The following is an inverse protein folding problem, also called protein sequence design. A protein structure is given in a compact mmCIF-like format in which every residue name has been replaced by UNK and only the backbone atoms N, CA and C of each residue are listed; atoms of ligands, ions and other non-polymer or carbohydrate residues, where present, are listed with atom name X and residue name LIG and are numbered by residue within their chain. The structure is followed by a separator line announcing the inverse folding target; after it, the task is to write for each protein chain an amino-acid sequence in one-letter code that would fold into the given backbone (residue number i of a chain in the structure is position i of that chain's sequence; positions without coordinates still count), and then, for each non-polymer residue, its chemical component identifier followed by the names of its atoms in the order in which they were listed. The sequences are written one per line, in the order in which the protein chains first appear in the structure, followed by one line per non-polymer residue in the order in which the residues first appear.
data_IF_807496578004
#
_entry.id   IF_807496578004
#
_cell.length_a   1.000
_cell.length_b   1.000
_cell.length_c   1.000
_cell.angle_alpha   90.00
_cell.angle_beta   90.00
_cell.angle_gamma   90.00
#
_symmetry.space_group_name_H-M   'P 1'
#
loop_
_entity.id
_entity.type
_entity.pdbx_description
1 polymer ?
#
# COMPACT_ATOMS: atom_id res chain seq x y z
N UNK A 1 25.74 -8.24 -15.78
CA UNK A 1 25.65 -6.61 -16.09
C UNK A 1 24.95 -6.99 -17.68
N UNK A 2 23.43 -7.08 -17.79
CA UNK A 2 22.30 -6.74 -18.93
C UNK A 2 22.90 -5.35 -19.71
N UNK A 3 23.11 -5.36 -21.19
CA UNK A 3 23.38 -3.95 -21.30
C UNK A 3 22.22 -3.44 -22.10
N UNK A 4 21.79 -2.59 -20.96
CA UNK A 4 20.32 -1.79 -21.47
C UNK A 4 19.58 -2.15 -23.20
N UNK A 5 18.28 -2.76 -23.68
CA UNK A 5 18.18 -2.72 -24.84
C UNK A 5 18.25 -1.35 -25.53
N UNK A 6 18.10 -0.13 -24.30
CA UNK A 6 18.09 1.42 -25.13
C UNK A 6 19.66 1.79 -25.67
N UNK A 7 20.79 0.97 -24.81
CA UNK A 7 21.95 1.63 -25.18
C UNK A 7 22.42 0.90 -26.45
N UNK A 8 21.44 -0.46 -26.63
CA UNK A 8 21.91 -0.97 -28.07
C UNK A 8 21.27 -0.23 -29.11
N UNK A 9 19.99 0.23 -29.06
CA UNK A 9 19.08 0.94 -29.91
C UNK A 9 19.37 1.97 -30.30
N UNK A 10 20.45 2.64 -29.69
CA UNK A 10 20.55 4.01 -29.78
C UNK A 10 22.17 4.30 -30.34
N UNK A 11 23.11 3.09 -29.92
CA UNK A 11 24.58 2.47 -30.58
C UNK A 11 24.25 2.40 -32.08
N UNK A 12 23.15 1.52 -32.44
CA UNK A 12 22.92 0.95 -33.70
C UNK A 12 22.34 2.04 -34.84
N UNK A 13 21.57 2.85 -34.18
CA UNK A 13 20.71 4.46 -34.74
C UNK A 13 22.01 5.52 -35.18
N UNK A 14 22.49 5.34 -34.01
CA UNK A 14 24.20 6.32 -34.42
C UNK A 14 25.07 5.92 -35.75
N UNK A 15 25.26 4.79 -35.66
CA UNK A 15 25.70 3.87 -36.86
C UNK A 15 25.22 4.19 -37.66
N UNK A 16 24.45 3.39 -38.40
CA UNK A 16 23.07 3.74 -38.88
C UNK A 16 23.08 5.06 -40.07
N UNK A 17 22.86 6.05 -38.85
CA UNK A 17 22.87 7.71 -39.15
C UNK A 17 24.44 8.03 -39.66
N UNK A 18 25.42 7.37 -39.20
CA UNK A 18 26.51 7.84 -39.63
C UNK A 18 26.97 6.96 -40.94
N UNK A 19 26.47 5.82 -41.63
CA UNK A 19 26.48 5.32 -42.84
C UNK A 19 25.84 6.04 -43.37
N UNK A 20 24.52 6.46 -43.17
CA UNK A 20 23.54 7.76 -44.14
C UNK A 20 24.41 8.44 -44.93
N UNK A 21 24.86 9.44 -44.11
CA UNK A 21 25.52 10.46 -44.08
C UNK A 21 26.70 10.50 -44.87
N UNK A 22 27.86 9.43 -44.46
CA UNK A 22 28.81 9.28 -45.63
C UNK A 22 28.41 8.57 -47.04
N UNK A 23 27.38 7.49 -47.07
CA UNK A 23 26.67 7.45 -47.96
C UNK A 23 26.25 8.42 -48.89
N UNK A 24 25.52 8.90 -48.26
CA UNK A 24 24.98 10.26 -48.59
C UNK A 24 25.64 11.47 -49.80
N UNK A 25 26.59 11.74 -48.78
CA UNK A 25 28.12 12.48 -49.57
C UNK A 25 28.40 12.16 -50.74
N UNK A 26 28.74 10.46 -50.29
CA UNK A 26 29.85 10.24 -51.67
C UNK A 26 28.77 9.94 -52.85
N UNK A 27 26.88 9.84 -53.07
CA UNK A 27 26.39 9.39 -53.89
C UNK A 27 25.93 11.17 -54.31
N UNK A 28 25.72 12.21 -53.54
CA UNK A 28 25.96 13.44 -53.81
C UNK A 28 27.02 14.05 -54.64
N UNK A 29 28.37 13.56 -54.20
CA UNK A 29 29.51 14.17 -55.14
C UNK A 29 29.45 13.27 -56.17
N UNK A 30 29.24 11.99 -56.29
CA UNK A 30 29.19 10.99 -57.72
C UNK A 30 27.63 11.80 -58.70
N UNK A 31 26.58 12.08 -58.14
CA UNK A 31 25.44 12.69 -58.51
C UNK A 31 26.09 14.11 -59.26
N UNK A 32 26.78 15.23 -58.58
CA UNK A 32 27.54 16.30 -58.98
C UNK A 32 28.53 16.10 -60.07
N UNK A 33 29.53 14.82 -60.21
CA UNK A 33 30.30 14.90 -61.16
C UNK A 33 29.57 14.41 -62.77
N UNK A 34 28.45 13.77 -62.51
CA UNK A 34 27.77 13.40 -63.43
C UNK A 34 26.91 14.16 -64.20
N UNK A 35 26.23 15.51 -63.53
CA UNK A 35 25.47 16.20 -64.11
C UNK A 35 26.12 17.57 -64.29
N UNK A 36 27.37 17.68 -64.13
CA UNK A 36 28.20 19.32 -64.11
C UNK A 36 29.75 18.28 -64.56
N UNK A 37 29.81 17.79 -65.49
CA UNK A 37 31.44 17.70 -66.36
C UNK A 37 32.41 18.70 -66.43
N UNK A 38 31.85 20.19 -66.71
CA UNK A 38 32.87 21.63 -66.51
C UNK A 38 33.38 21.49 -64.93
N UNK A 39 32.54 21.47 -64.17
CA UNK A 39 32.57 21.28 -62.51
C UNK A 39 33.82 20.12 -62.41
N UNK A 40 33.87 19.03 -62.86
CA UNK A 40 34.49 17.99 -62.39
C UNK A 40 36.23 18.12 -63.08
N UNK A 41 36.12 18.92 -64.18
CA UNK A 41 37.49 19.21 -64.26
C UNK A 41 38.10 20.18 -63.52
N UNK A 42 37.87 20.83 -62.91
CA UNK A 42 38.27 21.57 -61.73
C UNK A 42 38.44 21.17 -60.42
N UNK A 43 37.26 20.02 -60.19
CA UNK A 43 36.97 19.80 -58.55
C UNK A 43 38.49 18.99 -57.95
N UNK A 44 39.01 20.09 -57.31
CA UNK A 44 40.48 19.42 -56.60
C UNK A 44 39.34 18.60 -55.17
N UNK A 45 39.43 17.28 -55.25
CA UNK A 45 39.17 16.40 -54.24
C UNK A 45 39.73 16.81 -52.87
N UNK A 46 40.68 17.38 -52.20
CA UNK A 46 41.27 18.02 -51.88
C UNK A 46 40.45 19.36 -51.27
N UNK A 47 39.69 20.04 -51.75
CA UNK A 47 39.17 21.05 -50.96
C UNK A 47 38.29 20.94 -50.02
N UNK A 48 38.24 21.06 -48.86
CA UNK A 48 37.71 20.58 -47.70
C UNK A 48 36.46 20.89 -48.11
N UNK A 49 35.99 22.67 -48.25
CA UNK A 49 34.47 23.05 -48.35
C UNK A 49 33.79 21.79 -49.11
N UNK A 50 33.94 21.67 -50.17
CA UNK A 50 33.14 20.96 -51.17
C UNK A 50 32.91 19.53 -50.96
N UNK A 51 34.03 18.90 -50.29
CA UNK A 51 33.65 17.49 -49.73
C UNK A 51 33.28 17.66 -48.65
N UNK A 52 33.56 18.66 -47.06
CA UNK A 52 32.28 18.46 -46.18
C UNK A 52 31.02 19.26 -46.14
N UNK A 53 31.25 19.99 -46.86
CA UNK A 53 29.76 21.04 -46.78
C UNK A 53 28.24 20.17 -46.92
N UNK A 54 28.29 19.33 -47.70
CA UNK A 54 26.88 18.48 -47.78
C UNK A 54 27.15 17.36 -46.41
N UNK A 55 28.24 16.86 -45.93
CA UNK A 55 27.65 16.35 -44.70
C UNK A 55 27.64 16.90 -43.50
N UNK A 56 27.97 18.37 -43.64
CA UNK A 56 27.27 18.89 -42.32
C UNK A 56 26.14 19.37 -42.57
N UNK A 57 25.63 19.87 -43.80
CA UNK A 57 24.33 20.17 -44.24
C UNK A 57 23.13 18.48 -43.56
N UNK A 58 23.51 17.50 -43.65
CA UNK A 58 22.81 16.20 -43.71
C UNK A 58 23.09 15.80 -42.46
N UNK A 59 24.07 16.58 -42.03
CA UNK A 59 23.97 15.74 -40.07
C UNK A 59 23.64 16.81 -39.74
N UNK A 60 22.91 18.34 -40.02
CA UNK A 60 22.59 19.06 -39.06
C UNK A 60 20.85 18.82 -39.20
N UNK A 61 20.84 18.73 -40.53
CA UNK A 61 19.41 18.17 -40.69
C UNK A 61 18.93 17.21 -40.22
N UNK A 62 19.51 16.18 -39.78
CA UNK A 62 19.27 14.79 -39.00
C UNK A 62 18.92 15.21 -37.31
N UNK A 63 20.21 15.70 -37.09
CA UNK A 63 20.35 15.73 -35.58
C UNK A 63 19.15 17.25 -35.62
N UNK A 64 18.60 18.39 -35.98
CA UNK A 64 17.34 18.82 -35.46
C UNK A 64 16.07 17.78 -35.94
N UNK A 65 16.29 16.76 -36.91
CA UNK A 65 14.62 15.95 -36.65
C UNK A 65 14.85 15.11 -35.49
N UNK A 66 16.08 14.65 -35.36
CA UNK A 66 16.19 13.58 -34.05
C UNK A 66 15.66 14.56 -32.82
N UNK A 67 16.04 15.62 -32.73
CA UNK A 67 15.65 16.26 -31.35
C UNK A 67 14.58 17.10 -31.52
N UNK A 68 13.88 17.03 -32.68
CA UNK A 68 12.54 17.79 -33.11
C UNK A 68 11.45 16.18 -32.22
N UNK A 69 11.59 15.21 -32.63
CA UNK A 69 11.32 14.05 -32.65
C UNK A 69 11.20 13.93 -30.90
N UNK A 70 12.70 13.55 -30.39
CA UNK A 70 12.79 13.58 -28.98
C UNK A 70 11.97 14.20 -27.89
N UNK A 71 12.27 15.63 -28.65
CA UNK A 71 11.58 16.71 -27.77
C UNK A 71 10.10 16.75 -27.70
N UNK A 72 9.00 16.29 -28.67
CA UNK A 72 7.95 15.83 -28.74
C UNK A 72 7.33 15.43 -27.62
N UNK A 73 8.69 13.66 -27.33
CA UNK A 73 8.07 12.46 -26.40
C UNK A 73 8.20 13.14 -25.09
N UNK A 74 9.58 14.00 -24.89
CA UNK A 74 9.90 14.77 -23.54
C UNK A 74 8.43 15.84 -23.19
N UNK A 75 8.05 16.85 -24.26
CA UNK A 75 6.96 17.15 -23.77
C UNK A 75 5.95 16.61 -23.44
N UNK A 76 5.70 15.38 -23.98
CA UNK A 76 4.10 14.57 -23.87
C UNK A 76 4.17 14.15 -22.64
N UNK A 77 5.59 13.63 -21.99
CA UNK A 77 6.20 13.34 -20.90
C UNK A 77 5.48 13.89 -19.46
N UNK A 78 6.58 15.51 -19.91
CA UNK A 78 6.11 16.46 -18.86
C UNK A 78 4.78 17.14 -18.88
N UNK A 79 3.95 16.83 -20.06
CA UNK A 79 2.54 17.58 -20.05
C UNK A 79 1.76 16.58 -18.80
N UNK A 80 1.97 14.90 -18.61
CA UNK A 80 1.63 13.84 -18.13
C UNK A 80 1.57 14.66 -16.75
N UNK A 81 2.95 14.80 -16.22
CA UNK A 81 3.63 14.94 -15.41
C UNK A 81 2.71 16.32 -14.57
N UNK A 82 2.57 17.15 -15.05
CA UNK A 82 2.00 18.72 -14.66
C UNK A 82 0.18 17.99 -14.57
N UNK A 83 0.08 17.27 -15.23
CA UNK A 83 -1.66 17.46 -14.89
C UNK A 83 -1.93 15.85 -13.37
N UNK A 84 -0.53 14.94 -13.74
CA UNK A 84 -0.67 14.17 -12.26
C UNK A 84 -0.65 15.17 -10.72
N UNK A 85 0.53 16.59 -11.33
CA UNK A 85 0.93 17.41 -10.06
C UNK A 85 -0.81 18.29 -9.58
N UNK A 86 -1.42 18.86 -11.12
CA UNK A 86 -2.85 19.11 -10.79
C UNK A 86 -3.72 17.93 -10.14
N UNK A 87 -3.17 16.88 -9.84
CA UNK A 87 -4.13 15.93 -8.60
C UNK A 87 -5.24 14.90 -9.93
N UNK A 88 -4.80 15.31 -11.12
CA UNK A 88 -5.35 14.30 -12.55
C UNK A 88 -4.71 12.89 -12.32
N UNK A 89 -5.11 12.21 -11.50
CA UNK A 89 -4.70 10.84 -11.16
C UNK A 89 -4.96 9.93 -12.12
N UNK A 90 -6.12 10.13 -13.17
CA UNK A 90 -6.64 9.05 -14.22
C UNK A 90 -5.68 9.42 -15.76
N UNK A 91 -4.61 10.42 -16.02
CA UNK A 91 -3.85 10.16 -16.88
C UNK A 91 -2.77 9.01 -16.78
N UNK A 92 -3.18 8.50 -18.36
CA UNK A 92 -2.12 7.75 -18.90
C UNK A 92 -1.54 8.33 -20.08
N UNK A 93 -0.17 7.45 -20.13
CA UNK A 93 0.55 7.56 -21.05
C UNK A 93 0.46 6.45 -22.31
N UNK A 94 0.80 7.01 -23.74
CA UNK A 94 0.26 5.76 -24.31
C UNK A 94 1.92 5.42 -24.45
N UNK A 95 1.90 4.15 -23.70
CA UNK A 95 3.42 3.60 -24.32
C UNK A 95 3.83 3.06 -25.33
N UNK A 96 2.81 2.63 -26.44
CA UNK A 96 3.68 2.70 -28.09
C UNK A 96 4.04 3.80 -28.40
N UNK A 97 3.45 5.01 -28.17
CA UNK A 97 4.19 6.28 -28.72
C UNK A 97 5.33 6.36 -27.88
N UNK A 98 5.90 6.05 -27.12
CA UNK A 98 7.08 6.02 -25.84
C UNK A 98 8.47 5.80 -27.09
N UNK A 99 8.25 4.85 -27.67
CA UNK A 99 9.77 4.81 -28.61
C UNK A 99 11.07 4.45 -27.68
N UNK A 100 11.76 5.27 -27.31
CA UNK A 100 13.39 4.81 -26.63
C UNK A 100 12.63 5.54 -25.13
N UNK A 101 11.24 6.17 -24.93
CA UNK A 101 10.75 6.62 -23.58
C UNK A 101 10.20 5.77 -23.32
N UNK A 102 9.55 4.21 -23.69
CA UNK A 102 8.15 3.61 -23.43
C UNK A 102 8.56 2.77 -21.99
N UNK A 103 9.80 2.79 -21.43
CA UNK A 103 9.91 2.45 -20.38
C UNK A 103 9.83 3.47 -19.30
N UNK A 104 10.10 4.43 -19.15
CA UNK A 104 9.88 5.80 -18.78
C UNK A 104 8.52 5.93 -18.73
N UNK A 105 7.29 6.15 -19.98
CA UNK A 105 5.63 6.33 -19.72
C UNK A 105 4.70 4.65 -18.95
N UNK A 106 5.90 4.04 -19.07
CA UNK A 106 5.21 2.51 -17.78
C UNK A 106 5.47 2.66 -16.67
N UNK A 107 6.59 3.02 -16.41
CA UNK A 107 7.03 4.09 -15.03
C UNK A 107 5.71 5.04 -14.66
N UNK A 108 5.60 6.05 -15.47
CA UNK A 108 4.55 6.84 -15.33
C UNK A 108 3.50 6.09 -14.96
N UNK A 109 2.99 5.32 -15.43
CA UNK A 109 1.71 5.06 -15.56
C UNK A 109 1.54 4.47 -14.24
N UNK A 110 2.55 3.03 -14.24
CA UNK A 110 2.69 2.61 -12.79
C UNK A 110 2.24 3.26 -11.61
N UNK A 111 3.05 4.62 -11.24
CA UNK A 111 3.21 5.33 -10.55
C UNK A 111 2.27 6.25 -10.61
N UNK A 112 1.53 6.76 -11.45
CA UNK A 112 0.00 7.19 -11.49
C UNK A 112 -1.16 6.36 -11.06
N UNK A 113 -0.88 5.06 -11.45
CA UNK A 113 -2.11 3.92 -10.57
C UNK A 113 -1.96 3.93 -9.02
N UNK A 114 -0.85 3.90 -8.95
CA UNK A 114 -0.32 3.75 -6.83
C UNK A 114 -0.76 5.10 -6.27
N UNK A 115 -0.66 6.59 -7.09
CA UNK A 115 -0.96 7.89 -6.93
C UNK A 115 -2.60 8.20 -6.85
N UNK A 116 -3.33 7.61 -7.59
CA UNK A 116 -4.99 6.98 -7.94
C UNK A 116 -5.77 6.37 -6.70
N UNK A 117 -4.67 4.54 -6.70
CA UNK A 117 -5.40 3.97 -4.94
C UNK A 117 -5.04 4.44 -4.10
N UNK A 118 -4.02 5.45 -3.89
CA UNK A 118 -3.76 5.84 -2.23
C UNK A 118 -5.11 7.07 -2.23
N UNK A 119 -5.53 7.25 -3.43
CA UNK A 119 -6.50 9.37 -3.28
C UNK A 119 -7.37 8.28 -3.11
N UNK A 120 -8.57 7.23 -3.43
CA UNK A 120 -8.80 6.43 -3.61
C UNK A 120 -9.26 6.27 -1.74
N UNK A 121 -8.22 5.24 -1.53
CA UNK A 121 -8.57 4.82 -0.22
C UNK A 121 -8.52 6.11 1.04
N UNK A 122 -7.77 7.15 0.60
CA UNK A 122 -7.66 8.26 1.28
C UNK A 122 -9.31 8.70 1.52
N UNK A 123 -9.94 9.15 0.20
CA UNK A 123 -11.38 9.71 0.46
C UNK A 123 -12.10 8.78 0.75
N UNK A 124 -12.00 7.48 0.37
CA UNK A 124 -12.81 6.25 1.21
C UNK A 124 -12.44 6.41 2.62
N UNK A 125 -11.58 6.72 3.19
CA UNK A 125 -11.19 6.79 4.57
C UNK A 125 -11.75 7.92 5.20
N UNK A 126 -11.92 9.01 4.50
CA UNK A 126 -12.59 10.12 5.09
C UNK A 126 -13.88 10.23 5.25
N UNK A 127 -14.70 9.76 4.27
CA UNK A 127 -16.25 9.11 3.90
C UNK A 127 -16.56 8.55 5.24
N UNK A 128 -15.96 7.38 5.19
CA UNK A 128 -16.38 6.27 6.19
C UNK A 128 -16.46 6.74 7.50
N UNK A 129 -15.01 7.31 8.03
CA UNK A 129 -14.69 7.88 9.34
C UNK A 129 -16.17 8.81 9.67
N UNK A 130 -16.32 10.04 8.21
CA UNK A 130 -17.25 11.07 8.75
C UNK A 130 -18.54 10.17 8.93
N UNK A 131 -18.65 9.06 8.26
CA UNK A 131 -20.03 8.52 8.49
C UNK A 131 -20.28 7.70 10.42
N UNK A 132 -18.94 7.42 10.35
CA UNK A 132 -18.84 6.27 11.82
C UNK A 132 -19.12 7.55 13.20
N UNK A 133 -18.23 8.52 12.75
CA UNK A 133 -18.66 9.63 13.67
C UNK A 133 -19.79 10.02 13.91
N UNK A 134 -20.71 10.41 12.37
CA UNK A 134 -21.99 10.92 13.02
C UNK A 134 -23.33 10.41 13.22
N UNK A 135 -22.99 9.06 13.18
CA UNK A 135 -23.88 7.86 13.83
C UNK A 135 -23.90 7.99 15.50
N UNK A 136 -23.05 7.47 15.95
CA UNK A 136 -23.04 7.67 17.50
C UNK A 136 -23.09 9.06 17.93
N UNK A 137 -22.80 10.19 17.40
CA UNK A 137 -22.83 11.73 17.97
C UNK A 137 -24.34 12.11 17.44
N UNK A 138 -24.97 11.98 16.63
CA UNK A 138 -26.83 11.88 16.36
C UNK A 138 -27.39 10.77 17.55
N UNK A 139 -26.38 10.06 17.82
CA UNK A 139 -27.41 8.89 18.78
C UNK A 139 -27.54 10.09 20.08
N UNK A 140 -26.39 10.25 20.92
CA UNK A 140 -26.18 10.72 22.06
C UNK A 140 -26.94 11.70 22.04
N UNK A 141 -26.74 12.86 20.98
CA UNK A 141 -27.90 13.86 20.70
C UNK A 141 -28.95 13.59 21.26
N UNK A 142 -29.34 12.70 20.21
CA UNK A 142 -31.24 12.16 20.28
C UNK A 142 -31.36 11.43 21.44
N UNK A 143 -31.16 11.10 22.06
CA UNK A 143 -30.96 10.46 23.51
C UNK A 143 -31.34 11.34 24.51
N UNK A 144 -30.01 12.38 24.37
CA UNK A 144 -29.97 14.02 25.24
C UNK A 144 -31.24 14.68 25.09
N UNK A 145 -31.71 15.02 23.64
CA UNK A 145 -32.76 15.76 23.52
C UNK A 145 -33.76 15.32 24.27
N UNK A 146 -34.69 14.04 23.89
CA UNK A 146 -35.53 13.17 24.90
C UNK A 146 -35.14 13.74 26.40
N UNK A 147 -34.67 13.41 26.92
CA UNK A 147 -34.17 13.60 28.45
C UNK A 147 -34.33 14.76 28.54
N UNK A 148 -34.46 16.14 27.77
CA UNK A 148 -34.45 17.05 28.03
C UNK A 148 -36.21 17.80 27.73
N UNK A 149 -36.74 17.19 26.68
CA UNK A 149 -38.30 17.37 26.61
C UNK A 149 -38.69 16.42 27.58
N UNK A 150 -38.68 15.93 28.53
CA UNK A 150 -39.77 15.31 28.89
C UNK A 150 -39.02 14.67 30.60
N UNK A 151 -40.45 14.65 31.57
CA UNK A 151 -39.70 13.63 32.20
C UNK A 151 -39.82 12.21 32.37
N UNK A 152 -38.79 11.62 32.67
CA UNK A 152 -38.33 9.95 32.08
C UNK A 152 -38.45 9.52 33.64
N UNK A 153 -39.20 8.05 33.09
CA UNK A 153 -38.86 7.18 34.71
C UNK A 153 -37.21 7.12 35.12
N UNK A 154 -37.05 7.04 36.30
CA UNK A 154 -35.75 7.11 36.51
C UNK A 154 -34.98 5.54 35.31
N UNK A 155 -35.85 4.68 35.19
CA UNK A 155 -35.04 3.00 34.82
C UNK A 155 -35.35 4.05 33.36
N UNK A 156 -35.97 4.54 32.87
CA UNK A 156 -36.02 4.55 31.05
C UNK A 156 -34.53 5.99 31.17
N UNK A 157 -34.43 7.07 32.11
CA UNK A 157 -33.08 7.54 31.93
C UNK A 157 -32.16 7.14 32.24
N UNK A 158 -31.75 5.89 33.20
CA UNK A 158 -30.71 5.19 33.22
C UNK A 158 -30.07 4.55 31.94
N UNK A 159 -31.37 3.98 31.49
CA UNK A 159 -31.28 3.07 30.06
C UNK A 159 -30.63 4.20 28.99
N UNK A 160 -31.13 5.37 29.12
CA UNK A 160 -30.70 6.43 28.01
C UNK A 160 -29.17 6.99 28.49
N UNK A 161 -28.97 6.82 29.70
CA UNK A 161 -27.46 7.33 30.18
C UNK A 161 -26.59 6.57 30.08
N UNK A 162 -26.82 5.41 29.68
CA UNK A 162 -26.28 4.00 29.76
C UNK A 162 -25.94 3.69 27.95
N UNK A 163 -26.91 4.28 27.37
CA UNK A 163 -26.76 4.51 25.82
C UNK A 163 -25.82 5.58 25.19
N UNK A 164 -25.81 6.41 25.99
CA UNK A 164 -24.87 7.68 25.99
C UNK A 164 -23.59 7.28 25.99
N UNK A 165 -23.41 7.11 27.15
CA UNK A 165 -22.11 6.27 27.45
C UNK A 165 -21.51 5.34 27.11
N UNK A 166 -22.12 4.37 26.47
CA UNK A 166 -22.05 3.56 24.95
C UNK A 166 -21.07 4.18 24.03
N UNK A 167 -22.09 5.04 23.56
CA UNK A 167 -21.85 5.56 22.13
C UNK A 167 -20.38 6.47 22.28
N UNK A 168 -20.24 6.84 23.54
CA UNK A 168 -18.88 8.01 23.82
C UNK A 168 -17.95 7.27 24.39
N UNK A 169 -18.07 5.69 24.76
CA UNK A 169 -16.77 4.84 24.86
C UNK A 169 -16.41 4.43 23.58
N UNK A 170 -17.38 4.14 22.52
CA UNK A 170 -17.40 3.95 20.90
C UNK A 170 -16.51 4.66 20.41
N UNK A 171 -16.59 6.60 20.51
CA UNK A 171 -16.30 7.60 19.64
C UNK A 171 -14.58 7.50 20.46
N UNK A 172 -14.53 7.32 21.77
CA UNK A 172 -13.08 7.46 22.13
C UNK A 172 -12.65 6.42 21.07
N UNK A 173 -12.97 4.82 21.54
CA UNK A 173 -11.67 4.29 20.89
C UNK A 173 -11.79 4.22 19.58
N UNK A 174 -12.86 4.78 18.63
CA UNK A 174 -12.75 5.10 17.33
C UNK A 174 -11.54 6.10 16.86
N UNK A 175 -11.48 7.47 17.90
CA UNK A 175 -10.85 8.20 17.78
C UNK A 175 -9.24 8.18 18.11
N UNK A 176 -9.11 7.35 19.35
CA UNK A 176 -7.88 6.37 19.61
C UNK A 176 -7.68 5.50 18.57
N UNK A 177 -8.08 4.55 17.93
CA UNK A 177 -7.73 3.22 16.44
C UNK A 177 -6.98 4.64 15.47
N UNK A 178 -7.37 5.48 15.60
CA UNK A 178 -7.07 6.81 14.01
C UNK A 178 -5.86 7.25 14.43
N UNK A 179 -5.87 7.87 15.92
CA UNK A 179 -4.60 8.27 16.68
C UNK A 179 -3.18 7.77 16.26
N UNK A 180 -3.58 6.12 17.03
CA UNK A 180 -2.88 5.11 16.85
C UNK A 180 -2.12 4.91 15.17
N UNK A 181 -3.16 4.47 14.39
CA UNK A 181 -2.54 4.04 13.22
C UNK A 181 -1.54 5.66 12.60
N UNK A 182 -2.28 6.72 12.84
CA UNK A 182 -1.60 7.86 11.58
C UNK A 182 -0.03 7.62 12.40
N UNK A 183 -0.08 7.54 13.94
CA UNK A 183 1.37 7.79 14.65
C UNK A 183 2.23 6.38 14.23
N UNK A 184 1.45 5.19 14.22
CA UNK A 184 2.20 3.98 13.34
C UNK A 184 2.75 4.21 11.87
N UNK A 185 2.32 4.80 11.39
CA UNK A 185 2.68 5.13 9.93
C UNK A 185 3.65 6.11 9.43
N UNK A 186 3.66 7.38 10.42
CA UNK A 186 5.21 8.09 10.42
C UNK A 186 6.20 7.59 11.03
N UNK A 187 5.92 6.29 11.59
CA UNK A 187 7.20 5.62 12.50
C UNK A 187 7.82 4.90 11.59
N UNK A 188 9.13 5.05 11.79
CA UNK A 188 9.99 4.27 10.70
C UNK A 188 10.98 3.67 11.43
N UNK A 189 11.40 3.54 13.29
CA UNK A 189 11.87 3.09 13.21
C UNK A 189 10.98 2.48 14.97
N UNK A 190 11.29 1.76 15.42
CA UNK A 190 10.58 1.07 16.93
C UNK A 190 11.31 1.81 17.60
N UNK A 191 10.64 2.57 18.62
CA UNK A 191 11.36 3.15 20.02
C UNK A 191 11.00 2.06 21.13
N UNK A 192 11.99 1.83 22.36
CA UNK A 192 11.40 1.33 23.68
C UNK A 192 11.37 -0.01 23.50
N UNK A 193 12.01 -1.22 22.57
CA UNK A 193 12.22 -2.37 22.49
C UNK A 193 13.15 -2.87 23.79
N UNK A 194 12.69 -3.76 24.39
CA UNK A 194 13.26 -4.60 25.84
C UNK A 194 12.38 -6.07 25.29
N UNK A 195 13.34 -7.06 25.94
CA UNK A 195 12.95 -8.31 25.82
C UNK A 195 11.71 -8.26 26.98
N UNK A 196 10.87 -9.27 26.55
CA UNK A 196 9.85 -9.53 27.68
C UNK A 196 8.80 -10.90 27.17
N UNK A 197 8.39 -11.58 28.49
CA UNK A 197 7.61 -12.93 28.35
C UNK A 197 6.18 -12.60 27.40
N UNK A 198 6.52 -13.38 26.37
CA UNK A 198 5.33 -12.97 25.46
C UNK A 198 4.18 -13.70 25.50
N UNK A 199 4.43 -15.22 26.44
CA UNK A 199 3.69 -15.86 27.06
C UNK A 199 2.63 -15.50 27.99
N UNK A 200 3.50 -14.58 28.91
CA UNK A 200 2.85 -13.78 30.25
C UNK A 200 1.51 -13.07 29.50
N UNK A 201 2.34 -12.08 28.40
CA UNK A 201 1.68 -10.69 27.71
C UNK A 201 0.54 -11.28 27.59
N UNK A 202 0.32 -12.74 26.60
CA UNK A 202 -1.07 -13.05 25.99
C UNK A 202 -1.99 -13.77 27.28
N UNK A 203 -1.58 -14.18 28.16
CA UNK A 203 -2.43 -14.97 29.08
C UNK A 203 -2.97 -13.43 29.78
N UNK A 204 -2.24 -12.22 30.30
CA UNK A 204 -2.83 -10.81 30.64
C UNK A 204 -3.75 -10.39 29.50
N UNK A 205 -3.37 -10.65 28.81
CA UNK A 205 -4.38 -10.13 27.55
C UNK A 205 -5.74 -10.85 27.37
N UNK A 206 -5.71 -12.55 27.38
CA UNK A 206 -6.91 -13.39 27.63
C UNK A 206 -7.55 -12.61 29.25
N UNK A 207 -7.28 -12.62 29.88
CA UNK A 207 -7.66 -12.42 31.39
C UNK A 207 -8.35 -11.23 30.81
N UNK A 208 -7.64 -10.19 30.96
CA UNK A 208 -8.24 -8.73 30.66
C UNK A 208 -9.53 -8.67 29.59
N UNK A 209 -9.51 -9.48 28.56
CA UNK A 209 -10.66 -9.95 28.00
C UNK A 209 -11.90 -11.17 28.50
N UNK A 210 -11.96 -11.72 29.23
CA UNK A 210 -12.44 -12.85 30.25
C UNK A 210 -13.57 -11.99 30.35
N UNK A 211 -14.24 -11.08 30.78
CA UNK A 211 -15.27 -10.65 30.70
C UNK A 211 -16.54 -10.65 29.43
N UNK A 212 -15.62 -10.35 28.53
CA UNK A 212 -16.59 -10.19 27.28
C UNK A 212 -16.70 -11.91 26.67
N UNK A 213 -15.31 -12.46 26.78
CA UNK A 213 -15.27 -13.92 26.20
C UNK A 213 -16.51 -14.87 27.26
N UNK A 214 -17.09 -14.48 28.29
CA UNK A 214 -17.66 -15.24 28.95
C UNK A 214 -19.30 -14.31 28.60
N UNK A 215 -19.30 -12.89 28.23
CA UNK A 215 -20.53 -12.79 28.08
C UNK A 215 -21.02 -13.39 26.36
N UNK A 216 -20.13 -14.33 25.50
CA UNK A 216 -20.07 -15.07 24.90
C UNK A 216 -20.02 -16.09 24.60
N UNK A 217 -20.30 -16.55 26.11
CA UNK A 217 -19.79 -18.07 26.34
C UNK A 217 -18.94 -18.81 25.55
N UNK A 218 -17.90 -17.65 25.40
CA UNK A 218 -16.65 -18.66 24.45
C UNK A 218 -15.77 -19.73 24.57
N UNK A 219 -15.80 -20.70 24.83
CA UNK A 219 -14.83 -21.80 24.86
C UNK A 219 -13.13 -21.50 24.69
N UNK A 220 -12.62 -21.14 25.35
CA UNK A 220 -10.95 -20.82 25.64
C UNK A 220 -10.29 -21.90 25.94
N UNK A 221 -9.33 -22.66 24.68
CA UNK A 221 -7.92 -22.98 25.14
C UNK A 221 -6.71 -22.29 24.68
N UNK A 222 -5.59 -22.40 25.52
CA UNK A 222 -4.72 -21.68 25.41
C UNK A 222 -3.90 -23.53 25.65
N UNK A 223 -2.87 -23.30 24.39
CA UNK A 223 -1.69 -24.07 24.18
C UNK A 223 -0.20 -23.20 24.27
N UNK A 224 0.32 -22.46 25.02
CA UNK A 224 1.47 -21.85 25.22
C UNK A 224 2.94 -21.69 25.52
N UNK A 225 3.14 -22.59 24.85
CA UNK A 225 4.90 -22.98 24.61
C UNK A 225 4.95 -21.38 25.56
N UNK A 226 6.50 -21.26 26.79
CA UNK A 226 7.21 -20.47 27.12
C UNK A 226 7.88 -19.74 25.97
N UNK A 227 7.63 -18.56 25.72
CA UNK A 227 8.31 -17.91 24.74
C UNK A 227 8.94 -16.16 25.00
N UNK A 228 10.32 -16.02 24.67
CA UNK A 228 10.28 -14.27 24.56
C UNK A 228 10.52 -13.80 23.98
N UNK A 229 10.13 -12.41 23.48
CA UNK A 229 9.85 -11.56 22.46
C UNK A 229 11.00 -10.32 22.43
N UNK A 230 11.72 -10.08 21.78
CA UNK A 230 12.30 -8.39 21.84
C UNK A 230 11.70 -7.57 20.84
N UNK A 231 10.79 -6.29 21.28
CA UNK A 231 10.09 -5.52 20.66
C UNK A 231 9.40 -4.37 21.75
N UNK A 232 8.42 -3.72 21.06
CA UNK A 232 7.31 -2.84 22.12
C UNK A 232 6.59 -3.48 22.51
N UNK A 233 7.06 -3.73 23.78
CA UNK A 233 5.82 -4.58 24.74
C UNK A 233 4.10 -3.96 24.78
N UNK A 234 4.03 -2.65 24.70
CA UNK A 234 3.15 -2.30 24.99
C UNK A 234 1.95 -2.31 23.36
N UNK A 235 2.99 -2.01 22.42
CA UNK A 235 2.60 -2.57 20.93
C UNK A 235 1.96 -3.69 20.45
N UNK A 236 2.78 -4.61 20.89
CA UNK A 236 2.76 -5.88 20.87
C UNK A 236 1.55 -6.44 21.22
N UNK A 237 1.15 -5.90 22.74
CA UNK A 237 0.07 -6.30 23.60
C UNK A 237 -1.40 -5.53 22.67
N UNK A 238 -1.22 -4.71 21.86
CA UNK A 238 -2.49 -4.23 21.46
C UNK A 238 -2.66 -5.53 19.90
N UNK A 239 -1.40 -5.63 19.43
CA UNK A 239 -1.52 -7.06 18.52
C UNK A 239 -2.75 -7.96 19.12
N UNK A 240 -2.72 -8.68 20.43
CA UNK A 240 -3.06 -9.72 21.12
C UNK A 240 -4.81 -9.25 21.31
N UNK A 241 -4.89 -7.92 21.80
CA UNK A 241 -6.09 -7.13 22.09
C UNK A 241 -7.20 -7.00 20.60
N UNK A 242 -6.46 -6.81 19.55
CA UNK A 242 -7.67 -6.36 17.93
C UNK A 242 -7.32 -7.77 17.68
N UNK A 243 -6.94 -8.93 17.62
CA UNK A 243 -6.80 -10.40 17.31
C UNK A 243 -7.67 -10.80 18.22
N UNK A 244 -7.78 -10.97 19.29
CA UNK A 244 -8.52 -11.19 20.06
C UNK A 244 -10.22 -10.64 20.51
N UNK A 245 -10.46 -9.33 20.37
CA UNK A 245 -11.70 -8.65 20.04
C UNK A 245 -12.32 -9.03 18.80
N UNK A 246 -11.41 -9.65 17.90
CA UNK A 246 -11.90 -9.83 16.54
C UNK A 246 -12.54 -11.14 16.79
N UNK A 247 -11.90 -12.10 17.37
CA UNK A 247 -12.36 -13.70 17.72
C UNK A 247 -13.92 -13.41 18.55
N UNK A 248 -13.88 -12.21 19.71
CA UNK A 248 -15.12 -12.59 20.00
C UNK A 248 -16.10 -11.67 19.39
N UNK A 249 -16.16 -10.69 18.08
CA UNK A 249 -17.24 -10.49 17.66
C UNK A 249 -17.34 -10.78 16.42
N UNK A 250 -16.41 -12.23 16.16
CA UNK A 250 -17.01 -12.94 14.72
C UNK A 250 -17.44 -14.48 15.06
N UNK A 251 -16.85 -14.77 16.48
CA UNK A 251 -17.23 -16.12 16.56
C UNK A 251 -18.53 -16.16 17.63
N UNK A 252 -19.73 -16.85 17.10
CA UNK A 252 -20.84 -17.36 17.81
C UNK A 252 -20.67 -17.21 19.00
N UNK A 253 -22.11 -17.55 19.64
CA UNK A 253 -21.93 -17.24 21.31
C UNK A 253 -21.89 -19.11 21.09
N UNK A 254 -20.99 -18.89 22.34
CA UNK A 254 -21.07 -20.90 22.61
C UNK A 254 -19.74 -21.58 21.72
N UNK A 255 -19.56 -20.53 21.00
CA UNK A 255 -18.16 -21.00 19.92
C UNK A 255 -16.36 -21.27 20.72
N UNK A 256 -15.60 -21.91 20.06
CA UNK A 256 -14.38 -21.90 20.26
C UNK A 256 -13.38 -20.48 19.76
N UNK A 257 -12.50 -20.18 20.55
CA UNK A 257 -11.54 -19.48 20.69
C UNK A 257 -9.87 -20.47 21.27
N UNK A 258 -9.06 -20.58 20.03
CA UNK A 258 -7.69 -21.51 20.37
C UNK A 258 -6.68 -20.53 20.32
N UNK A 259 -5.80 -20.13 21.09
CA UNK A 259 -4.82 -19.55 20.85
C UNK A 259 -3.53 -20.47 21.20
N UNK A 260 -2.53 -20.53 20.36
CA UNK A 260 -1.07 -21.22 20.35
C UNK A 260 0.11 -20.43 20.13
N UNK A 261 0.89 -20.68 21.33
CA UNK A 261 2.52 -20.69 21.14
C UNK A 261 3.28 -21.34 20.31
N UNK A 262 4.32 -21.15 19.65
CA UNK A 262 5.23 -21.95 19.31
C UNK A 262 6.48 -21.71 18.67
N UNK A 263 7.16 -22.46 19.07
CA UNK A 263 8.67 -21.90 19.00
C UNK A 263 8.98 -22.94 17.53
N UNK A 264 9.76 -22.11 16.57
CA UNK A 264 10.67 -22.42 15.78
C UNK A 264 11.98 -22.22 15.81
N UNK A 265 13.01 -22.30 14.63
CA UNK A 265 14.13 -21.91 15.41
C UNK A 265 14.74 -20.93 15.17
N UNK A 266 14.23 -20.04 14.67
CA UNK A 266 14.54 -18.75 14.23
C UNK A 266 13.29 -17.66 14.76
N UNK A 267 12.36 -18.24 14.82
CA UNK A 267 10.51 -17.45 14.81
C UNK A 267 10.10 -17.92 16.30
N UNK A 268 9.03 -17.26 16.69
CA UNK A 268 8.04 -17.51 17.43
C UNK A 268 6.56 -17.22 16.65
N UNK A 269 5.88 -18.48 16.43
CA UNK A 269 4.37 -18.30 16.12
C UNK A 269 3.50 -18.28 17.02
N UNK A 270 2.24 -17.00 17.09
CA UNK A 270 1.57 -16.92 18.11
C UNK A 270 -0.02 -17.07 16.91
N UNK A 271 -0.67 -18.03 17.01
CA UNK A 271 -2.00 -18.91 15.89
C UNK A 271 -2.85 -18.21 17.10
N UNK A 272 -4.13 -17.88 16.40
CA UNK A 272 -5.91 -17.10 17.00
C UNK A 272 -6.50 -17.75 16.33
N UNK A 273 -7.02 -19.04 16.78
CA UNK A 273 -8.18 -19.60 15.50
C UNK A 273 -9.56 -19.58 16.40
N UNK A 274 -10.23 -19.05 15.32
CA UNK A 274 -11.99 -19.20 15.84
C UNK A 274 -13.02 -19.97 14.60
N UNK A 275 -13.81 -20.13 15.41
CA UNK A 275 -14.75 -21.02 14.86
C UNK A 275 -15.88 -20.08 14.15
N UNK A 276 -15.53 -19.09 13.73
CA UNK A 276 -16.50 -18.13 13.01
C UNK A 276 -16.58 -18.09 11.57
N UNK A 277 -17.10 -17.26 10.76
CA UNK A 277 -17.61 -17.51 9.54
C UNK A 277 -16.14 -17.35 8.64
N UNK A 278 -16.34 -18.75 7.52
CA UNK A 278 -15.44 -18.30 6.57
C UNK A 278 -15.33 -16.91 6.19
N UNK A 279 -13.87 -16.97 5.61
CA UNK A 279 -13.59 -15.46 4.86
C UNK A 279 -13.16 -16.25 3.39
N UNK A 280 -13.66 -15.55 2.59
CA UNK A 280 -13.26 -15.71 0.95
C UNK A 280 -12.37 -15.55 0.78
N UNK A 281 -11.13 -16.74 -0.26
CA UNK A 281 -9.93 -16.12 -0.48
C UNK A 281 -9.41 -14.82 -0.82
N UNK A 282 -10.60 -14.33 -1.96
CA UNK A 282 -10.25 -12.86 -1.83
C UNK A 282 -10.88 -11.80 -0.81
N UNK A 283 -11.41 -12.09 0.13
CA UNK A 283 -10.89 -11.07 1.07
C UNK A 283 -10.09 -11.07 2.00
N UNK A 284 -9.55 -12.81 2.32
CA UNK A 284 -8.17 -12.80 2.79
C UNK A 284 -7.10 -11.99 2.42
N UNK A 285 -7.30 -11.54 1.36
CA UNK A 285 -5.89 -10.59 0.99
C UNK A 285 -6.10 -9.67 1.07
N UNK A 286 -7.22 -8.61 1.59
CA UNK A 286 -7.13 -7.24 1.63
C UNK A 286 -7.76 -7.19 2.86
N UNK A 287 -8.10 -8.28 4.14
CA UNK A 287 -8.32 -8.12 5.25
C UNK A 287 -7.32 -7.12 6.28
N UNK A 288 -5.96 -7.04 6.09
CA UNK A 288 -5.11 -6.26 6.73
C UNK A 288 -4.57 -5.02 6.08
N UNK A 289 -5.89 -5.20 5.02
CA UNK A 289 -5.86 -3.31 4.43
C UNK A 289 -6.61 -2.50 5.24
N UNK A 290 -6.48 -1.04 5.31
CA UNK A 290 -7.35 -0.32 6.21
C UNK A 290 -8.44 0.02 5.93
N UNK A 291 -9.60 -0.16 6.69
CA UNK A 291 -10.69 0.13 6.70
C UNK A 291 -11.78 -0.85 5.89
N UNK A 292 -10.98 -2.02 5.12
CA UNK A 292 -11.54 -2.84 4.73
C UNK A 292 -12.23 -3.80 5.86
N UNK A 293 -13.70 -4.58 5.33
CA UNK A 293 -14.17 -5.37 5.36
C UNK A 293 -15.10 -6.30 4.34
N UNK A 294 -15.05 -7.57 5.15
CA UNK A 294 -15.00 -8.67 3.95
C UNK A 294 -16.71 -8.36 3.63
N UNK A 295 -17.59 -8.42 4.99
CA UNK A 295 -19.46 -7.77 4.79
C UNK A 295 -19.79 -6.80 5.11
N UNK A 296 -20.46 -6.02 4.13
CA UNK A 296 -20.94 -4.44 4.65
C UNK A 296 -22.20 -4.43 5.01
N UNK A 297 -23.14 -5.60 5.22
CA UNK A 297 -24.31 -5.81 5.23
C UNK A 297 -24.75 -6.15 6.99
N UNK A 298 -23.88 -6.27 7.71
CA UNK A 298 -23.34 -6.21 9.29
C UNK A 298 -23.21 -5.52 10.01
N UNK A 299 -22.40 -4.70 9.50
CA UNK A 299 -20.69 -3.93 10.23
C UNK A 299 -21.27 -2.40 10.76
N UNK A 300 -22.82 -2.21 11.18
CA UNK A 300 -22.99 -0.88 11.61
C UNK A 300 -21.63 -0.67 12.85
N UNK A 301 -21.08 0.33 12.55
CA UNK A 301 -19.76 0.63 13.94
C UNK A 301 -18.60 0.25 14.04
N UNK A 302 -17.96 -0.14 12.52
CA UNK A 302 -16.45 -0.60 12.43
C UNK A 302 -15.79 -0.14 11.27
N UNK A 303 -14.75 0.69 11.87
CA UNK A 303 -13.73 1.34 10.68
C UNK A 303 -12.70 0.18 9.96
N UNK A 304 -12.83 -1.13 10.49
CA UNK A 304 -11.70 -1.89 9.98
C UNK A 304 -10.27 -1.11 10.14
N UNK A 305 -9.99 -1.18 11.46
CA UNK A 305 -9.12 -0.31 11.24
C UNK A 305 -8.00 -1.73 12.61
N UNK A 306 -8.54 -2.43 13.19
CA UNK A 306 -7.91 -3.29 14.09
C UNK A 306 -6.71 -4.06 13.64
N UNK A 307 -6.97 -4.65 12.59
CA UNK A 307 -5.83 -5.69 11.95
C UNK A 307 -5.10 -4.60 11.24
N UNK A 308 -5.47 -3.80 10.34
CA UNK A 308 -4.59 -3.06 10.07
C UNK A 308 -3.25 -2.23 10.91
N UNK A 309 -3.87 -1.96 12.22
CA UNK A 309 -3.36 -1.72 13.22
C UNK A 309 -2.12 -2.78 13.74
N UNK A 310 -3.26 -3.98 13.66
CA UNK A 310 -2.16 -5.39 13.83
C UNK A 310 -0.85 -5.35 12.97
N UNK A 311 -0.99 -5.54 11.63
CA UNK A 311 -0.17 -5.55 10.62
C UNK A 311 0.89 -4.78 10.57
N UNK A 312 0.35 -3.45 10.70
CA UNK A 312 1.87 -2.50 10.58
C UNK A 312 2.40 -2.84 11.88
N UNK A 313 1.79 -3.17 12.99
CA UNK A 313 2.74 -3.09 14.65
C UNK A 313 3.67 -4.01 13.91
N UNK A 314 3.54 -5.37 13.47
CA UNK A 314 4.45 -6.42 13.38
C UNK A 314 5.00 -6.38 12.30
N UNK A 315 4.14 -5.59 11.54
CA UNK A 315 5.69 -4.91 10.05
C UNK A 315 6.98 -4.30 10.85
N UNK A 316 6.40 -3.11 11.36
CA UNK A 316 7.35 -2.37 12.36
C UNK A 316 8.46 -3.18 13.14
N UNK A 317 7.88 -4.70 13.57
CA UNK A 317 8.61 -5.63 14.45
C UNK A 317 9.66 -7.00 13.55
N UNK A 318 9.59 -6.01 12.08
CA UNK A 318 9.84 -6.96 10.98
C UNK A 318 9.51 -8.52 10.94
N UNK A 319 7.79 -8.33 11.62
CA UNK A 319 7.51 -9.66 11.90
C UNK A 319 6.41 -10.18 10.36
N UNK A 320 5.79 -11.08 10.51
CA UNK A 320 4.75 -11.02 9.29
C UNK A 320 3.45 -11.41 10.61
N UNK A 321 1.90 -11.30 9.45
CA UNK A 321 1.15 -11.36 10.09
C UNK A 321 0.28 -12.20 8.60
N UNK A 322 -0.48 -13.37 9.18
CA UNK A 322 -1.11 -14.38 7.82
C UNK A 322 -2.34 -14.64 8.54
N UNK A 323 -3.60 -14.90 7.98
CA UNK A 323 -4.88 -15.78 8.18
C UNK A 323 -4.75 -16.99 7.03
N UNK A 324 -5.65 -17.74 7.45
CA UNK A 324 -6.06 -18.54 6.70
C UNK A 324 -7.47 -18.81 7.09
N UNK A 325 -8.43 -18.98 6.15
CA UNK A 325 -10.15 -19.51 6.65
C UNK A 325 -9.91 -20.80 5.80
N UNK A 326 -10.76 -22.08 6.16
CA UNK A 326 -11.54 -23.03 5.26
C UNK A 326 -12.18 -23.73 6.42
N UNK A 327 -12.90 -24.97 5.97
CA UNK A 327 -13.59 -25.38 6.79
C UNK A 327 -13.45 -26.48 7.19
N UNK A 328 -12.04 -26.76 7.21
CA UNK A 328 -11.37 -27.78 8.10
C UNK A 328 -10.69 -27.29 9.28
N UNK A 329 -9.80 -26.33 9.32
CA UNK A 329 -9.06 -25.49 10.50
C UNK A 329 -9.91 -23.51 11.05
N UNK A 330 -11.28 -23.72 10.13
CA UNK A 330 -12.02 -22.46 10.92
C UNK A 330 -11.13 -21.10 10.02
N UNK A 331 -11.26 -20.87 11.32
CA UNK A 331 -10.25 -19.20 11.09
C UNK A 331 -8.89 -18.48 11.70
N UNK A 332 -7.93 -19.04 11.34
CA UNK A 332 -6.60 -18.96 12.22
C UNK A 332 -5.94 -17.70 11.52
N UNK A 333 -5.75 -16.61 12.43
CA UNK A 333 -4.73 -15.59 12.20
C UNK A 333 -3.42 -16.04 12.97
N UNK A 334 -2.25 -16.19 12.17
CA UNK A 334 -0.83 -16.32 12.62
C UNK A 334 0.41 -15.25 12.51
N UNK A 335 0.37 -14.51 13.74
CA UNK A 335 1.52 -13.67 13.44
C UNK A 335 3.23 -13.92 13.95
N UNK A 336 4.09 -14.20 13.05
CA UNK A 336 5.58 -14.69 13.32
C UNK A 336 6.35 -13.31 13.53
N UNK A 337 7.16 -13.32 14.68
CA UNK A 337 8.23 -13.01 15.63
C UNK A 337 9.35 -13.39 15.46
N UNK A 338 10.24 -12.66 15.31
CA UNK A 338 11.63 -13.05 15.58
C UNK A 338 12.42 -13.13 16.54
N UNK A 339 12.54 -13.78 17.09
CA UNK A 339 12.97 -14.53 18.56
C UNK A 339 14.07 -13.45 18.80
N UNK A 340 13.29 -13.02 20.60
CA UNK A 340 14.02 -12.08 21.32
C UNK A 340 15.64 -12.69 21.94
N UNK A 341 16.58 -12.47 21.26
CA UNK A 341 17.96 -12.30 21.48
C UNK A 341 18.05 -12.23 23.31
N UNK A 342 18.33 -13.22 24.14
CA UNK A 342 18.28 -13.07 25.84
C UNK A 342 19.39 -11.92 25.81
N UNK A 343 19.59 -10.66 26.30
CA UNK A 343 20.09 -9.77 26.41
C UNK A 343 21.52 -10.44 27.42
N UNK A 344 22.53 -10.42 26.89
CA UNK A 344 23.71 -10.67 27.51
C UNK A 344 23.95 -9.96 28.65
#
# INVERSE_FOLDING_TARGET
MTKNPFTRVLTWLVVLIAFLIVMGTLAFDFALMLTFPHLARNFDPLNPVLALGPTVVILTVVLALTFSWLNKKITYLTKGIDQVAAGNFATHLDEQKGGPLSASYQNFNQMTDQLAKTATLRNDFINQFSHEFRTPIASIQGFADLMQERELPKKERQAYLALISKEAHRLTNLSTNVLTLTTLESQTILNNQTSFDLTEQVRQTVILLWPQLEEHKLNVDLTLAPATAFGNADLLNQVWVNLINNVIKFTPDGGHLTIKIERHDDQIAVSVNNDGPLISPTDQDHLFEKFYQADNRSNVGRLGLGLAIASRIIALHQGRITVVSNPADHTTFTVYLAKGQPSS
#
